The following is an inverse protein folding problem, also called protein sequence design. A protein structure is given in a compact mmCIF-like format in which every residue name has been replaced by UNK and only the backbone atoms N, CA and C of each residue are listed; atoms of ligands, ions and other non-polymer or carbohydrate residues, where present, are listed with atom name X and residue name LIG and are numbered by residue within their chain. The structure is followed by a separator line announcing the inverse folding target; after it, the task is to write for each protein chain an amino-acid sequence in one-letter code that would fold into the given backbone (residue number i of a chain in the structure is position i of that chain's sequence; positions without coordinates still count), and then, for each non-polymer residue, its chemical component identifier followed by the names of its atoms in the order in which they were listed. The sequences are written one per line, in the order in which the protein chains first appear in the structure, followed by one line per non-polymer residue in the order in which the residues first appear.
data_IF_846730495752
#
_entry.id   IF_846730495752
#
_cell.length_a   1.000
_cell.length_b   1.000
_cell.length_c   1.000
_cell.angle_alpha   90.00
_cell.angle_beta   90.00
_cell.angle_gamma   90.00
#
_symmetry.space_group_name_H-M   'P 1'
#
loop_
_entity.id
_entity.type
_entity.pdbx_description
1 polymer ?
#
# COMPACT_ATOMS: atom_id res chain seq x y z
N UNK A 1 -20.73 -16.83 32.69
CA UNK A 1 -19.37 -15.59 32.50
C UNK A 1 -19.84 -14.97 31.17
N UNK A 2 -19.95 -13.43 31.08
CA UNK A 2 -19.94 -13.09 29.88
C UNK A 2 -18.91 -12.84 29.41
N UNK A 3 -18.39 -13.34 28.06
CA UNK A 3 -16.95 -12.87 27.69
C UNK A 3 -17.02 -11.69 27.07
N UNK A 4 -15.88 -10.92 27.36
CA UNK A 4 -15.88 -9.42 26.42
C UNK A 4 -16.20 -9.65 25.14
N UNK A 5 -16.81 -8.43 24.72
CA UNK A 5 -17.23 -8.59 23.44
C UNK A 5 -16.99 -6.91 22.78
N UNK A 6 -16.72 -6.71 21.57
CA UNK A 6 -16.66 -5.42 21.19
C UNK A 6 -17.39 -5.59 19.67
N UNK A 7 -18.35 -4.28 20.05
CA UNK A 7 -19.46 -3.86 19.14
C UNK A 7 -18.96 -3.07 17.77
N UNK A 8 -19.21 -3.17 16.64
CA UNK A 8 -18.73 -2.81 15.54
C UNK A 8 -19.87 -1.53 14.82
N UNK A 9 -20.26 -0.25 14.65
CA UNK A 9 -21.26 0.02 13.74
C UNK A 9 -21.01 0.57 12.61
N UNK A 10 -20.96 -0.57 11.62
CA UNK A 10 -20.55 0.01 9.92
C UNK A 10 -21.41 0.80 9.51
N UNK A 11 -22.16 1.53 10.18
CA UNK A 11 -23.21 2.90 9.27
C UNK A 11 -22.05 3.95 9.81
N UNK A 12 -21.45 3.96 10.84
CA UNK A 12 -20.42 4.97 11.47
C UNK A 12 -19.02 4.86 10.36
N UNK A 13 -18.29 3.63 10.48
CA UNK A 13 -17.05 3.04 9.65
C UNK A 13 -17.54 3.95 7.96
N UNK A 14 -18.87 3.60 7.64
CA UNK A 14 -18.95 4.22 6.63
C UNK A 14 -19.18 5.59 6.53
N UNK A 15 -19.58 6.15 7.15
CA UNK A 15 -19.78 7.76 7.71
C UNK A 15 -18.73 8.67 7.43
N UNK A 16 -17.41 7.41 8.41
CA UNK A 16 -16.11 8.29 8.71
C UNK A 16 -15.22 7.99 7.46
N UNK A 17 -15.53 7.16 6.99
CA UNK A 17 -14.63 6.78 5.37
C UNK A 17 -14.73 7.88 4.80
N UNK A 18 -16.24 7.56 4.19
CA UNK A 18 -16.88 9.11 3.20
C UNK A 18 -16.57 9.76 3.99
N UNK A 19 -16.61 10.84 5.27
CA UNK A 19 -15.90 11.88 5.09
C UNK A 19 -14.44 12.15 5.36
N UNK A 20 -13.68 11.45 5.21
CA UNK A 20 -12.06 11.45 4.78
C UNK A 20 -11.84 11.31 3.63
N UNK A 21 -12.48 10.73 2.72
CA UNK A 21 -12.59 10.44 1.10
C UNK A 21 -13.13 11.67 0.68
N UNK A 22 -13.97 12.57 0.98
CA UNK A 22 -14.38 13.24 0.44
C UNK A 22 -13.67 15.18 0.85
N UNK A 23 -12.97 15.37 2.34
CA UNK A 23 -11.84 15.55 2.38
C UNK A 23 -10.31 15.55 1.18
N UNK A 24 -10.21 14.54 1.37
CA UNK A 24 -8.91 14.05 0.22
C UNK A 24 -9.62 14.84 -1.39
N UNK A 25 -10.83 14.30 -1.24
CA UNK A 25 -10.90 13.97 -3.16
C UNK A 25 -11.09 15.90 -3.22
N UNK A 26 -11.10 16.94 -3.11
CA UNK A 26 -11.08 17.99 -2.99
C UNK A 26 -9.14 18.37 -3.16
N UNK A 27 -8.53 17.24 -3.23
CA UNK A 27 -6.80 17.61 -3.42
C UNK A 27 -6.65 16.75 -3.99
N UNK A 28 -7.18 16.01 -5.06
CA UNK A 28 -7.38 15.19 -5.90
C UNK A 28 -6.33 13.93 -5.29
N UNK A 29 -6.59 13.27 -4.01
CA UNK A 29 -5.67 12.10 -3.19
C UNK A 29 -7.17 11.33 -3.20
N UNK A 30 -6.88 10.10 -3.45
CA UNK A 30 -7.66 8.68 -3.49
C UNK A 30 -6.92 8.05 -1.64
N UNK A 31 -8.50 7.37 -0.70
CA UNK A 31 -8.01 6.78 0.24
C UNK A 31 -7.86 5.83 0.09
N UNK A 32 -7.15 4.67 1.03
CA UNK A 32 -6.84 3.28 1.26
C UNK A 32 -7.60 3.23 3.02
N UNK A 33 -8.81 2.24 2.56
CA UNK A 33 -9.09 1.90 3.67
C UNK A 33 -8.29 0.99 4.19
N UNK A 34 -7.87 0.66 5.98
CA UNK A 34 -6.68 -0.19 6.51
C UNK A 34 -7.82 -0.68 7.24
N UNK A 35 -7.63 -2.36 6.88
CA UNK A 35 -8.24 -2.94 8.14
C UNK A 35 -7.70 -3.89 8.75
N UNK A 36 -6.48 -3.50 9.40
CA UNK A 36 -5.16 -4.25 10.17
C UNK A 36 -5.87 -4.26 11.49
N UNK A 37 -6.25 -3.74 12.31
CA UNK A 37 -6.68 -3.25 13.37
C UNK A 37 -8.07 -4.35 13.91
N UNK A 38 -8.66 -4.43 12.59
CA UNK A 38 -10.33 -5.63 12.60
C UNK A 38 -9.81 -6.68 11.57
N UNK A 39 -8.38 -7.08 11.65
CA UNK A 39 -7.68 -8.90 11.15
C UNK A 39 -8.86 -8.94 9.60
N UNK A 40 -8.66 -7.87 8.85
CA UNK A 40 -9.27 -7.91 7.56
C UNK A 40 -10.81 -8.50 7.50
N UNK A 41 -11.79 -7.71 8.87
CA UNK A 41 -13.21 -8.27 8.63
C UNK A 41 -13.78 -7.83 7.21
N UNK A 42 -14.60 -8.61 6.47
CA UNK A 42 -15.14 -7.97 5.51
C UNK A 42 -16.19 -7.34 5.36
N UNK A 43 -16.91 -7.54 6.17
CA UNK A 43 -18.18 -6.29 6.78
C UNK A 43 -17.94 -4.97 6.75
N UNK A 44 -16.37 -5.07 7.54
CA UNK A 44 -15.63 -3.32 7.92
C UNK A 44 -14.98 -2.91 6.64
N UNK A 45 -14.68 -3.96 5.69
CA UNK A 45 -14.36 -3.56 4.12
C UNK A 45 -15.27 -2.64 3.34
N UNK A 46 -16.03 -3.91 2.85
CA UNK A 46 -17.40 -3.16 2.65
C UNK A 46 -17.80 -2.12 3.37
N UNK A 47 -17.71 -1.91 4.47
CA UNK A 47 -18.50 -0.64 4.85
C UNK A 47 -17.39 0.84 4.69
N UNK A 48 -16.14 0.56 4.24
CA UNK A 48 -15.34 1.18 3.92
C UNK A 48 -15.43 1.91 2.33
N UNK A 49 -15.55 0.99 1.97
CA UNK A 49 -15.83 0.74 -0.05
C UNK A 49 -17.21 1.40 -0.38
N UNK A 50 -18.07 1.24 0.78
CA UNK A 50 -19.54 2.05 0.50
C UNK A 50 -18.85 3.48 1.15
N UNK A 51 -18.08 3.75 1.47
CA UNK A 51 -17.58 5.58 2.28
C UNK A 51 -16.78 5.92 0.93
N UNK A 52 -16.67 5.18 0.07
CA UNK A 52 -15.49 5.75 -1.15
C UNK A 52 -14.20 5.44 -1.34
N UNK A 53 -13.33 4.45 -0.35
CA UNK A 53 -12.19 3.97 -0.62
C UNK A 53 -11.99 3.40 -2.19
N UNK A 54 -11.03 3.62 -2.85
CA UNK A 54 -10.45 2.81 -3.78
C UNK A 54 -9.91 1.65 -3.42
N UNK A 55 -9.41 1.22 -2.54
CA UNK A 55 -8.79 0.06 -2.12
C UNK A 55 -8.40 -0.42 -0.73
N UNK A 56 -8.05 -1.69 -0.52
CA UNK A 56 -8.20 -2.53 1.11
C UNK A 56 -6.78 -2.43 1.35
N UNK A 57 -6.13 -1.97 2.28
CA UNK A 57 -5.01 -1.90 2.93
C UNK A 57 -4.96 -3.09 3.82
N UNK A 58 -3.89 -3.91 3.76
CA UNK A 58 -3.73 -5.05 5.08
C UNK A 58 -2.70 -5.33 5.19
N UNK A 59 -2.10 -6.13 6.57
CA UNK A 59 -0.69 -6.23 6.83
C UNK A 59 -0.13 -7.86 6.74
N UNK A 60 -1.10 -8.98 6.57
CA UNK A 60 -1.40 -9.88 6.99
C UNK A 60 -1.78 -10.44 6.14
N UNK A 61 -1.09 -11.66 5.32
CA UNK A 61 -1.64 -12.65 4.17
C UNK A 61 -3.28 -13.36 3.91
N UNK A 62 -3.52 -13.73 5.45
CA UNK A 62 -4.60 -14.77 5.99
C UNK A 62 -5.73 -13.77 5.64
N UNK A 63 -5.28 -12.10 6.10
CA UNK A 63 -6.35 -11.51 6.26
C UNK A 63 -7.19 -10.88 4.62
N UNK A 64 -6.09 -10.85 3.65
CA UNK A 64 -6.51 -10.55 1.98
C UNK A 64 -6.85 -11.54 1.90
N UNK A 65 -6.21 -12.93 1.93
CA UNK A 65 -6.95 -14.24 1.62
C UNK A 65 -8.66 -14.14 1.88
N UNK A 66 -8.95 -14.03 3.02
CA UNK A 66 -10.45 -13.83 3.62
C UNK A 66 -10.97 -12.61 3.44
N UNK A 67 -11.07 -11.56 3.02
CA UNK A 67 -10.90 -10.48 1.58
C UNK A 67 -11.48 -10.65 0.81
N UNK A 68 -10.45 -11.59 -0.04
CA UNK A 68 -10.65 -12.16 -1.62
C UNK A 68 -11.85 -13.24 -1.50
N UNK A 69 -11.47 -14.53 -0.32
CA UNK A 69 -12.75 -15.37 -0.68
C UNK A 69 -14.01 -14.51 -0.29
N UNK A 70 -14.32 -13.10 0.53
CA UNK A 70 -15.78 -12.81 0.72
C UNK A 70 -15.76 -12.37 -0.37
N UNK A 71 -15.74 -11.96 -1.80
CA UNK A 71 -15.62 -11.20 -2.91
C UNK A 71 -15.53 -9.70 -2.81
N UNK A 72 -14.76 -9.86 -1.83
CA UNK A 72 -14.26 -7.76 -1.90
C UNK A 72 -13.87 -7.16 -3.51
N UNK A 73 -14.99 -6.47 -3.55
CA UNK A 73 -14.52 -6.14 -5.50
C UNK A 73 -13.68 -4.72 -5.00
N UNK A 74 -12.71 -4.84 -5.18
CA UNK A 74 -11.53 -4.05 -4.96
C UNK A 74 -10.02 -4.42 -4.85
N UNK A 75 -8.81 -3.47 -5.17
CA UNK A 75 -7.73 -3.62 -4.83
C UNK A 75 -7.34 -4.02 -3.83
N UNK A 76 -6.42 -5.48 -3.30
CA UNK A 76 -6.25 -5.40 -1.84
C UNK A 76 -4.72 -5.45 -2.04
N UNK A 77 -4.01 -4.68 -0.64
CA UNK A 77 -2.57 -3.97 -1.05
C UNK A 77 -2.33 -4.77 0.23
N UNK A 78 -0.84 -5.44 -0.39
CA UNK A 78 -0.43 -5.61 1.01
C UNK A 78 0.94 -4.88 1.77
N UNK A 79 0.38 -4.28 3.02
CA UNK A 79 1.02 -2.86 3.68
C UNK A 79 2.62 -3.35 3.84
N UNK A 80 2.87 -4.50 4.42
CA UNK A 80 3.96 -4.87 4.74
C UNK A 80 4.86 -5.74 3.82
N UNK A 81 6.91 -5.02 3.77
CA UNK A 81 7.38 -5.93 2.98
C UNK A 81 7.20 -7.55 2.86
N UNK A 82 6.93 -8.09 2.02
CA UNK A 82 6.97 -10.06 1.84
C UNK A 82 7.97 -10.37 2.30
N UNK A 83 8.22 -11.85 3.00
CA UNK A 83 9.59 -12.25 3.18
C UNK A 83 9.45 -13.37 1.83
N UNK A 84 10.77 -14.34 1.42
CA UNK A 84 10.86 -14.56 0.36
C UNK A 84 10.10 -16.22 0.17
N UNK A 85 9.60 -16.46 1.47
CA UNK A 85 8.77 -17.42 1.38
C UNK A 85 7.49 -16.93 1.04
N UNK A 86 6.95 -15.89 1.24
CA UNK A 86 5.42 -15.83 0.74
C UNK A 86 5.50 -15.06 -0.41
N UNK A 87 6.35 -15.62 -1.26
CA UNK A 87 5.94 -14.51 -2.36
C UNK A 87 4.90 -15.18 -3.67
N UNK A 88 5.03 -16.28 -3.55
CA UNK A 88 3.62 -17.51 -4.02
C UNK A 88 2.77 -16.97 -3.79
N UNK A 89 2.32 -16.54 -2.30
CA UNK A 89 0.65 -16.02 -1.84
C UNK A 89 0.61 -14.86 -1.62
N UNK A 90 1.60 -14.08 -1.93
CA UNK A 90 1.60 -13.12 -2.40
C UNK A 90 1.06 -12.55 -3.69
N UNK A 91 1.63 -12.87 -4.28
CA UNK A 91 1.01 -13.19 -6.07
C UNK A 91 -0.33 -13.51 -6.30
N UNK A 92 -0.85 -14.51 -5.78
CA UNK A 92 -2.43 -15.28 -4.92
C UNK A 92 -2.87 -14.07 -4.95
N UNK A 93 -2.46 -14.03 -3.57
CA UNK A 93 -3.99 -13.51 -2.92
C UNK A 93 -3.86 -11.26 -2.89
N UNK A 94 -2.65 -10.49 -3.63
CA UNK A 94 -2.31 -9.50 -3.41
C UNK A 94 -2.50 -8.65 -4.64
N UNK A 95 -3.00 -7.52 -5.16
CA UNK A 95 -3.46 -7.10 -6.12
C UNK A 95 -2.03 -5.76 -6.33
N UNK A 96 -1.36 -5.48 -5.16
CA UNK A 96 -0.16 -4.78 -5.07
C UNK A 96 0.50 -4.88 -3.83
N UNK A 97 1.86 -5.11 -3.93
CA UNK A 97 2.62 -5.42 -2.44
C UNK A 97 3.87 -4.01 -2.48
N UNK A 98 3.96 -3.69 -1.14
CA UNK A 98 5.04 -2.83 -0.62
C UNK A 98 5.99 -3.41 -0.70
N UNK A 99 7.25 -3.02 -1.60
CA UNK A 99 8.59 -3.38 -1.35
C UNK A 99 9.89 -3.14 -1.59
N UNK A 100 11.15 -2.99 -1.15
CA UNK A 100 12.10 -2.65 -0.99
C UNK A 100 13.15 -3.56 -1.07
N UNK A 101 13.22 -4.90 -1.37
CA UNK A 101 14.70 -5.95 -1.56
C UNK A 101 14.47 -6.52 -2.88
N UNK A 102 15.27 -6.30 -3.39
CA UNK A 102 15.63 -6.76 -4.97
C UNK A 102 15.29 -8.30 -4.92
N UNK A 103 15.71 -9.11 -3.85
CA UNK A 103 15.70 -10.63 -3.85
C UNK A 103 14.09 -10.80 -3.77
N UNK A 104 13.49 -10.29 -3.22
CA UNK A 104 12.42 -10.33 -2.95
C UNK A 104 11.61 -10.25 -3.95
N UNK A 105 11.49 -9.40 -4.71
CA UNK A 105 11.06 -8.68 -6.36
C UNK A 105 11.68 -9.63 -6.94
N UNK A 106 12.74 -9.92 -7.15
CA UNK A 106 13.01 -11.49 -8.06
C UNK A 106 12.10 -12.60 -7.69
N UNK A 107 11.64 -13.08 -6.60
CA UNK A 107 10.48 -14.15 -6.20
C UNK A 107 9.77 -13.41 -6.77
N UNK A 108 8.88 -12.83 -6.31
CA UNK A 108 7.50 -12.59 -6.73
C UNK A 108 7.64 -12.22 -8.03
N UNK A 109 8.30 -11.86 -9.06
CA UNK A 109 8.67 -12.11 -10.70
C UNK A 109 8.70 -13.65 -10.87
N UNK A 110 9.14 -14.40 -10.24
CA UNK A 110 9.22 -15.70 -10.94
C UNK A 110 7.52 -16.25 -10.32
N UNK A 111 7.12 -15.85 -9.29
CA UNK A 111 6.05 -16.42 -8.95
C UNK A 111 5.14 -15.51 -10.07
N UNK A 112 4.91 -14.25 -10.28
CA UNK A 112 4.07 -13.87 -11.24
C UNK A 112 4.17 -14.73 -12.76
N UNK A 113 5.36 -14.89 -13.48
CA UNK A 113 5.33 -15.82 -14.48
C UNK A 113 5.10 -17.26 -14.69
N UNK A 114 4.89 -17.73 -13.25
CA UNK A 114 4.44 -18.92 -12.96
C UNK A 114 2.99 -18.98 -12.93
N UNK A 115 2.38 -18.20 -12.86
CA UNK A 115 0.74 -17.96 -12.66
C UNK A 115 0.57 -17.15 -14.13
N UNK A 116 1.09 -17.04 -15.00
CA UNK A 116 1.02 -15.86 -16.26
C UNK A 116 0.01 -14.68 -15.95
N UNK A 117 0.71 -14.34 -14.96
CA UNK A 117 -0.20 -12.85 -14.31
C UNK A 117 1.32 -11.69 -14.18
N UNK A 118 1.05 -10.14 -14.01
CA UNK A 118 1.62 -9.36 -13.80
C UNK A 118 1.14 -8.91 -12.36
N UNK A 119 2.47 -8.71 -11.51
CA UNK A 119 1.90 -8.55 -9.81
C UNK A 119 2.60 -6.93 -9.79
N UNK A 120 1.86 -6.26 -9.07
CA UNK A 120 1.85 -5.12 -9.08
C UNK A 120 2.81 -4.74 -7.81
N UNK A 121 3.79 -3.41 -7.62
CA UNK A 121 4.90 -3.27 -6.88
C UNK A 121 4.63 -1.96 -6.18
N UNK A 122 4.78 -1.16 -5.48
CA UNK A 122 4.99 -0.36 -4.59
C UNK A 122 6.30 -0.12 -4.03
N UNK A 123 7.59 0.93 -4.89
CA UNK A 123 8.83 0.88 -3.74
C UNK A 123 8.67 1.62 -2.71
N UNK A 124 9.25 1.58 -1.72
CA UNK A 124 8.99 2.11 -0.58
C UNK A 124 10.60 2.63 -0.17
N UNK A 125 10.03 3.82 0.29
CA UNK A 125 11.55 5.02 0.33
C UNK A 125 11.34 5.51 1.47
N UNK A 126 12.66 5.86 2.71
CA UNK A 126 12.47 5.71 4.20
C UNK A 126 13.07 7.28 4.09
N UNK A 127 12.11 7.94 4.29
CA UNK A 127 12.56 9.42 4.62
C UNK A 127 12.06 9.75 5.93
N UNK A 128 12.65 8.99 6.99
CA UNK A 128 13.00 9.08 8.20
C UNK A 128 12.43 7.81 9.45
N UNK A 129 11.56 7.37 8.72
CA UNK A 129 10.86 6.32 9.72
C UNK A 129 12.07 5.43 10.03
N UNK A 130 12.71 5.46 9.57
CA UNK A 130 13.77 3.79 9.39
C UNK A 130 13.20 3.04 10.45
N UNK A 131 11.94 2.25 9.61
CA UNK A 131 11.68 1.14 9.78
C UNK A 131 11.42 0.21 8.19
N UNK A 132 11.24 0.78 7.18
CA UNK A 132 11.77 0.22 5.82
C UNK A 132 11.80 0.99 4.84
N UNK A 133 12.66 0.49 3.75
CA UNK A 133 12.39 1.27 2.50
C UNK A 133 13.94 1.34 2.40
N UNK A 134 14.23 2.43 0.85
CA UNK A 134 15.23 2.89 -0.04
C UNK A 134 15.68 3.79 0.83
N UNK A 135 16.94 4.08 1.25
CA UNK A 135 17.55 5.80 1.00
C UNK A 135 17.40 6.32 -0.61
N UNK A 136 17.15 7.48 -0.55
CA UNK A 136 16.52 8.16 -1.23
C UNK A 136 17.80 8.08 -2.67
N UNK A 137 18.65 8.07 -2.44
CA UNK A 137 19.83 8.09 -3.50
C UNK A 137 19.75 6.62 -4.04
N UNK A 138 19.14 5.98 -3.55
CA UNK A 138 19.22 4.24 -4.03
C UNK A 138 17.75 4.05 -4.51
N UNK A 139 17.00 4.86 -4.85
CA UNK A 139 15.79 4.84 -5.57
C UNK A 139 15.73 4.47 -7.30
N UNK A 140 16.68 5.26 -7.81
CA UNK A 140 17.01 5.16 -9.08
C UNK A 140 17.30 4.10 -9.87
N UNK A 141 19.29 3.99 -8.89
CA UNK A 141 19.56 2.60 -8.88
C UNK A 141 19.01 1.25 -9.16
N UNK A 142 17.88 1.08 -7.54
CA UNK A 142 17.29 0.15 -7.53
C UNK A 142 16.33 -0.22 -8.61
N UNK A 143 15.43 1.28 -8.96
CA UNK A 143 14.01 1.10 -10.26
C UNK A 143 14.61 0.59 -10.97
N UNK A 144 15.92 0.70 -11.82
CA UNK A 144 16.83 0.20 -13.21
C UNK A 144 16.87 -1.12 -13.11
N UNK A 145 17.39 -1.66 -12.21
CA UNK A 145 17.31 -3.48 -11.97
C UNK A 145 16.00 -4.18 -11.89
N UNK A 146 15.46 -3.47 -10.89
CA UNK A 146 13.59 -3.94 -10.67
C UNK A 146 12.60 -4.28 -11.82
N UNK A 147 13.25 -3.06 -13.03
CA UNK A 147 12.26 -2.69 -14.56
C UNK A 147 12.86 -4.14 -15.48
N UNK A 148 14.29 -4.79 -14.88
CA UNK A 148 14.99 -6.42 -15.46
C UNK A 148 13.72 -7.28 -14.81
N UNK A 149 12.82 -7.15 -14.39
CA UNK A 149 12.30 -8.68 -14.07
C UNK A 149 11.00 -8.39 -14.23
N UNK A 150 10.72 -9.85 -15.57
CA UNK A 150 9.69 -9.93 -15.92
C UNK A 150 8.72 -10.18 -15.13
N UNK A 151 7.56 -9.94 -15.63
CA UNK A 151 6.12 -10.10 -14.29
C UNK A 151 5.71 -9.33 -13.22
N UNK A 152 6.36 -8.31 -13.18
CA UNK A 152 6.93 -7.08 -11.94
C UNK A 152 6.37 -5.92 -13.07
N UNK A 153 4.98 -5.16 -12.39
CA UNK A 153 5.03 -3.93 -12.90
C UNK A 153 5.52 -2.90 -11.61
N UNK A 154 6.10 -1.87 -11.54
CA UNK A 154 6.36 -0.72 -10.69
C UNK A 154 5.28 0.36 -10.76
N UNK A 155 4.14 -0.02 -9.68
CA UNK A 155 2.67 1.24 -10.19
C UNK A 155 3.15 2.00 -8.87
N UNK A 156 4.26 2.06 -8.12
CA UNK A 156 4.35 3.59 -7.69
C UNK A 156 5.51 3.19 -6.71
N UNK A 157 5.78 4.42 -6.25
CA UNK A 157 6.08 4.79 -5.31
C UNK A 157 6.05 5.26 -3.85
N UNK A 158 6.05 4.51 -2.30
CA UNK A 158 5.80 4.78 -0.93
C UNK A 158 6.83 5.24 -0.04
N UNK A 159 6.16 5.92 0.77
CA UNK A 159 6.54 6.12 2.56
C UNK A 159 5.97 5.89 3.59
N UNK A 160 6.49 5.31 4.63
CA UNK A 160 5.66 5.10 5.55
C UNK A 160 6.38 6.05 6.56
N UNK A 161 5.53 7.05 7.33
CA UNK A 161 5.93 7.81 8.42
C UNK A 161 5.08 7.71 9.96
N UNK A 162 5.54 8.08 10.91
CA UNK A 162 4.91 8.26 12.18
C UNK A 162 4.90 7.01 12.60
N UNK A 163 5.13 5.69 12.27
CA UNK A 163 4.99 4.75 13.01
C UNK A 163 6.38 4.07 13.81
N UNK A 164 7.04 3.82 13.54
CA UNK A 164 8.53 3.68 13.87
C UNK A 164 9.13 4.89 14.33
N UNK A 165 9.63 5.61 13.54
CA UNK A 165 10.73 7.06 13.86
C UNK A 165 10.06 7.98 14.27
N UNK A 166 8.21 7.69 14.30
CA UNK A 166 7.91 9.19 14.90
C UNK A 166 7.76 10.09 13.73
N UNK A 167 8.18 10.16 12.89
CA UNK A 167 8.01 10.91 11.64
C UNK A 167 6.83 11.48 11.48
N UNK A 168 6.65 13.21 11.68
CA UNK A 168 5.67 13.58 11.25
C UNK A 168 4.81 13.98 9.96
N UNK A 169 4.43 13.59 9.04
CA UNK A 169 4.11 14.12 7.38
C UNK A 169 4.54 15.42 7.88
N UNK A 170 4.88 16.21 6.96
CA UNK A 170 4.89 17.52 6.55
C UNK A 170 5.84 17.61 5.36
N UNK A 171 5.30 18.74 4.54
CA UNK A 171 5.20 19.22 3.69
C UNK A 171 6.83 19.10 2.89
N UNK A 172 8.12 19.05 3.53
CA UNK A 172 9.16 19.00 2.71
C UNK A 172 9.22 17.32 2.65
N UNK A 173 8.70 16.22 3.76
CA UNK A 173 8.91 15.18 3.36
C UNK A 173 8.35 14.34 2.50
N UNK A 174 6.85 15.01 2.54
CA UNK A 174 5.86 14.52 1.53
C UNK A 174 6.33 14.92 -0.06
N UNK A 175 6.99 16.01 -0.66
CA UNK A 175 7.55 17.14 -1.33
C UNK A 175 8.65 16.28 -1.77
N UNK A 176 9.56 15.52 -1.42
CA UNK A 176 10.71 14.59 -1.62
C UNK A 176 10.33 13.41 -2.38
N UNK A 177 9.05 12.99 -1.72
CA UNK A 177 8.65 11.55 -2.33
C UNK A 177 7.93 12.28 -3.33
N UNK A 178 7.14 13.03 -3.77
CA UNK A 178 6.99 13.40 -5.35
C UNK A 178 8.31 13.39 -6.07
N UNK A 179 9.27 14.48 -5.84
CA UNK A 179 10.42 14.53 -6.44
C UNK A 179 11.24 13.43 -7.38
N UNK A 180 10.88 12.62 -6.32
CA UNK A 180 11.81 11.21 -5.76
C UNK A 180 10.39 10.32 -7.22
N UNK A 181 9.15 10.30 -7.41
CA UNK A 181 8.46 9.54 -8.02
C UNK A 181 8.65 10.55 -9.81
N UNK A 182 8.20 11.66 -9.75
CA UNK A 182 8.89 12.50 -11.38
C UNK A 182 10.57 12.35 -11.34
N UNK A 183 11.55 12.10 -10.96
CA UNK A 183 12.65 11.53 -11.56
C UNK A 183 12.77 10.55 -11.81
N UNK A 184 12.22 9.46 -11.50
CA UNK A 184 11.48 7.85 -11.70
C UNK A 184 10.96 7.84 -13.12
N UNK A 185 9.75 8.52 -13.11
CA UNK A 185 8.84 9.00 -14.57
C UNK A 185 9.58 8.97 -15.72
N UNK A 186 10.80 10.34 -15.13
CA UNK A 186 11.81 11.15 -16.02
C UNK A 186 12.71 9.97 -16.34
N UNK A 187 13.40 9.27 -15.39
CA UNK A 187 14.46 8.63 -16.03
C UNK A 187 14.25 7.17 -16.69
N UNK A 188 13.17 7.05 -16.65
CA UNK A 188 12.77 5.71 -16.85
C UNK A 188 11.66 5.53 -18.68
N UNK A 189 10.83 6.71 -18.24
CA UNK A 189 10.01 6.70 -19.46
C UNK A 189 8.37 6.55 -19.09
N UNK A 190 8.45 5.79 -17.89
CA UNK A 190 6.92 5.12 -17.38
C UNK A 190 6.60 6.20 -16.66
N UNK A 191 5.13 5.75 -16.25
CA UNK A 191 4.34 6.70 -15.55
C UNK A 191 4.07 6.06 -13.95
N UNK A 192 3.91 6.40 -12.94
CA UNK A 192 3.45 5.92 -11.67
C UNK A 192 2.04 6.32 -11.50
N UNK A 193 1.66 4.99 -10.99
CA UNK A 193 0.02 4.84 -10.83
C UNK A 193 -0.18 5.39 -9.31
N UNK A 194 0.61 5.77 -8.73
CA UNK A 194 0.61 5.72 -6.99
C UNK A 194 1.83 6.50 -6.56
N UNK A 195 1.73 7.89 -5.83
CA UNK A 195 2.42 8.27 -4.80
C UNK A 195 1.74 7.95 -3.52
N UNK A 196 2.50 7.08 -2.82
CA UNK A 196 1.80 6.53 -1.63
C UNK A 196 2.58 7.32 -0.30
N UNK A 197 1.17 7.66 0.85
CA UNK A 197 2.69 8.18 1.76
C UNK A 197 1.18 8.69 3.16
N UNK A 198 1.71 9.65 3.77
CA UNK A 198 1.34 10.23 4.69
C UNK A 198 0.06 9.70 5.67
N UNK A 199 0.45 9.10 5.74
CA UNK A 199 -1.13 8.53 6.83
C UNK A 199 -2.18 8.71 7.29
N UNK A 200 -2.72 8.49 8.37
CA UNK A 200 -3.78 9.33 9.25
C UNK A 200 -2.92 10.30 9.40
N UNK A 201 -1.93 10.96 10.05
CA UNK A 201 -1.62 12.33 10.72
C UNK A 201 -1.19 13.13 8.77
N UNK A 202 -1.36 12.41 7.91
CA UNK A 202 -1.22 13.37 7.05
C UNK A 202 -2.43 14.74 6.66
N UNK A 203 -3.59 14.13 7.07
CA UNK A 203 -5.36 14.70 6.96
C UNK A 203 -4.97 16.11 7.48
N UNK A 204 -3.91 15.87 8.53
CA UNK A 204 -3.63 17.86 8.89
C UNK A 204 -2.70 18.56 8.46
N UNK A 205 -2.09 17.89 7.11
CA UNK A 205 -1.70 19.17 5.84
C UNK A 205 -2.53 19.03 5.01
N UNK A 206 -3.69 18.38 4.97
CA UNK A 206 -4.97 19.31 4.09
C UNK A 206 -5.82 20.02 4.86
#
# INVERSE_FOLDING_TARGET
MSHPYVTIDLEKIEHSARAIVNLCRNHGIAVVGVTKCTCGHPEIAKAMLRGGVVAIGESQLENIERLKRAAIDAPCMLLRLPSPSEVDEVVEWADVSLNSELSVLAGLSRAAQRRGQLHNVIIMVDLGDLREGLWPNEVLPFVREALQLPGIRIAGLGTNLACFGGVVPNEANTRRLVELGEAVERAFSLRLEWISGANSSGLYLI
#
